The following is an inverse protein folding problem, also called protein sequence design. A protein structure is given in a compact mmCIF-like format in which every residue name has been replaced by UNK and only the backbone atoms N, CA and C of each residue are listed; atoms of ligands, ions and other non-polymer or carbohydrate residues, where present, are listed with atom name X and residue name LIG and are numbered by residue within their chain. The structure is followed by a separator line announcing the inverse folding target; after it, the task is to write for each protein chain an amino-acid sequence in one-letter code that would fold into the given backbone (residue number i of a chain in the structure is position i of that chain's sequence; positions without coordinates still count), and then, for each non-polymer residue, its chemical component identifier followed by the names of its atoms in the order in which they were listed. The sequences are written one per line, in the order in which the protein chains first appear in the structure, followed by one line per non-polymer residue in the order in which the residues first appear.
data_IF_495744836277
#
_entry.id   IF_495744836277
#
_cell.length_a   1.000
_cell.length_b   1.000
_cell.length_c   1.000
_cell.angle_alpha   90.00
_cell.angle_beta   90.00
_cell.angle_gamma   90.00
#
_symmetry.space_group_name_H-M   'P 1'
#
loop_
_entity.id
_entity.type
_entity.pdbx_description
1 polymer ?
#
# COMPACT_ATOMS: atom_id res chain seq x y z
N UNK A 1 -3.66 -28.70 -12.45
CA UNK A 1 -2.80 -27.49 -12.96
C UNK A 1 -3.18 -26.22 -13.66
N UNK A 2 -4.51 -26.08 -12.89
CA UNK A 2 -5.54 -24.96 -13.59
C UNK A 2 -5.04 -23.70 -12.74
N UNK A 3 -4.87 -24.12 -11.49
CA UNK A 3 -4.94 -22.79 -10.86
C UNK A 3 -3.44 -21.96 -10.96
N UNK A 4 -2.41 -22.75 -10.99
CA UNK A 4 -0.99 -21.96 -11.66
C UNK A 4 -1.04 -21.03 -12.45
N UNK A 5 -1.93 -21.29 -13.32
CA UNK A 5 -2.12 -20.10 -14.90
C UNK A 5 -2.70 -19.38 -14.41
N UNK A 6 -3.94 -19.29 -13.61
CA UNK A 6 -4.67 -18.28 -13.17
C UNK A 6 -4.10 -17.19 -11.85
N UNK A 7 -3.39 -17.70 -10.98
CA UNK A 7 -2.56 -17.07 -10.26
C UNK A 7 -1.85 -16.04 -11.09
N UNK A 8 -0.99 -16.75 -12.00
CA UNK A 8 0.23 -15.63 -13.17
C UNK A 8 -0.52 -14.94 -13.48
N UNK A 9 -1.59 -14.82 -14.04
CA UNK A 9 -2.41 -13.95 -14.45
C UNK A 9 -2.61 -12.65 -14.18
N UNK A 10 -3.73 -13.20 -12.78
CA UNK A 10 -3.71 -12.10 -11.51
C UNK A 10 -2.03 -11.30 -11.12
N UNK A 11 -1.26 -11.74 -11.15
CA UNK A 11 -0.02 -11.66 -10.73
C UNK A 11 0.24 -10.22 -11.93
N UNK A 12 0.43 -10.21 -12.89
CA UNK A 12 0.67 -10.00 -14.09
C UNK A 12 -0.37 -8.64 -14.09
N UNK A 13 -1.49 -8.95 -14.19
CA UNK A 13 -2.40 -7.70 -14.28
C UNK A 13 -2.37 -6.91 -13.02
N UNK A 14 -1.50 -7.41 -11.69
CA UNK A 14 -1.77 -6.40 -10.52
C UNK A 14 -0.19 -5.43 -10.91
N UNK A 15 0.66 -6.21 -11.14
CA UNK A 15 1.69 -5.73 -11.70
C UNK A 15 1.59 -4.02 -12.71
N UNK A 16 0.69 -5.01 -13.96
CA UNK A 16 0.66 -3.93 -15.16
C UNK A 16 -0.45 -2.77 -14.32
N UNK A 17 -0.99 -2.67 -13.67
CA UNK A 17 -2.07 -1.99 -13.24
C UNK A 17 -1.11 -0.70 -12.19
N UNK A 18 -0.35 -1.75 -11.13
CA UNK A 18 0.92 -0.23 -10.40
C UNK A 18 2.01 0.28 -11.14
N UNK A 19 2.14 -0.65 -12.71
CA UNK A 19 2.57 0.14 -13.23
C UNK A 19 2.74 1.75 -14.12
N UNK A 20 1.25 1.17 -14.20
CA UNK A 20 0.32 2.56 -14.97
C UNK A 20 -0.03 3.52 -13.78
N UNK A 21 -0.66 2.89 -12.73
CA UNK A 21 -0.25 4.38 -11.96
C UNK A 21 0.34 5.41 -11.75
N UNK A 22 1.67 5.99 -12.06
CA UNK A 22 2.76 7.01 -12.15
C UNK A 22 2.02 7.75 -13.08
N UNK A 23 1.52 7.52 -14.14
CA UNK A 23 1.08 8.11 -15.53
C UNK A 23 -0.46 8.34 -14.80
N UNK A 24 -1.20 7.79 -14.53
CA UNK A 24 -2.03 8.76 -13.81
C UNK A 24 -2.05 9.40 -12.78
N UNK A 25 -1.25 9.81 -11.89
CA UNK A 25 -1.26 10.64 -11.25
C UNK A 25 -0.35 11.64 -11.26
N UNK A 26 0.71 11.33 -12.75
CA UNK A 26 1.20 12.52 -14.14
C UNK A 26 -0.59 13.71 -14.21
N UNK A 27 -1.40 12.72 -14.48
CA UNK A 27 -2.52 13.45 -15.13
C UNK A 27 -2.87 14.25 -14.12
N UNK A 28 -3.25 13.68 -13.08
CA UNK A 28 -3.74 14.59 -12.08
C UNK A 28 -2.77 15.63 -11.26
N UNK A 29 -1.69 16.06 -11.59
CA UNK A 29 -0.19 17.16 -11.27
C UNK A 29 -1.29 18.83 -11.05
N UNK A 30 -1.95 18.98 -11.79
CA UNK A 30 -2.90 20.06 -12.00
C UNK A 30 -3.63 20.04 -10.46
N UNK A 31 -3.60 19.42 -9.50
CA UNK A 31 -4.45 19.16 -8.35
C UNK A 31 -3.63 19.60 -7.08
N UNK A 32 -3.24 20.19 -6.18
CA UNK A 32 -2.32 19.68 -5.25
C UNK A 32 -2.40 18.77 -4.83
N UNK A 33 -1.08 18.22 -4.11
CA UNK A 33 -1.08 16.67 -4.19
C UNK A 33 -1.86 16.58 -2.60
N UNK A 34 -1.86 16.85 -1.48
CA UNK A 34 -2.85 16.82 -0.36
C UNK A 34 -4.51 16.57 -0.62
N UNK A 35 -4.69 17.23 -1.81
CA UNK A 35 -6.09 17.52 -2.22
C UNK A 35 -6.43 16.00 -2.34
N UNK A 36 -5.30 15.20 -3.65
CA UNK A 36 -5.30 14.03 -4.22
C UNK A 36 -5.63 13.36 -3.19
N UNK A 37 -4.30 13.06 -2.31
CA UNK A 37 -4.64 12.15 -1.42
C UNK A 37 -5.44 12.21 -0.37
N UNK A 38 -6.09 13.31 0.06
CA UNK A 38 -7.39 13.30 0.86
C UNK A 38 -8.49 12.69 0.21
N UNK A 39 -8.86 12.76 -1.31
CA UNK A 39 -9.47 11.95 -2.11
C UNK A 39 -9.61 10.95 -2.18
N UNK A 40 -8.28 10.31 -1.99
CA UNK A 40 -8.13 8.41 -2.21
C UNK A 40 -8.65 7.92 -0.90
N UNK A 41 -8.16 8.81 0.27
CA UNK A 41 -8.45 8.39 1.74
C UNK A 41 -10.02 8.31 1.61
N UNK A 42 -10.85 9.35 1.25
CA UNK A 42 -12.22 9.50 1.01
C UNK A 42 -12.75 8.28 0.58
N UNK A 43 -12.44 8.41 -0.92
CA UNK A 43 -12.91 7.15 -1.30
C UNK A 43 -12.59 5.68 -1.11
N UNK A 44 -11.50 5.42 -0.87
CA UNK A 44 -11.25 4.21 -0.45
C UNK A 44 -12.13 3.82 1.01
N UNK A 45 -12.13 4.71 1.81
CA UNK A 45 -13.00 4.16 2.81
C UNK A 45 -14.49 3.99 2.92
N UNK A 46 -14.88 4.80 2.22
CA UNK A 46 -16.23 4.80 1.39
C UNK A 46 -16.48 3.28 0.76
N UNK A 47 -15.74 2.96 -0.31
CA UNK A 47 -15.51 1.65 -1.06
C UNK A 47 -15.20 0.43 0.64
N UNK A 48 -14.38 0.83 1.30
CA UNK A 48 -14.26 -0.30 2.10
C UNK A 48 -15.61 0.10 3.28
N UNK A 49 -16.07 1.00 3.36
CA UNK A 49 -17.14 0.51 4.72
C UNK A 49 -18.96 -0.04 3.75
N UNK A 50 -18.97 0.20 2.12
CA UNK A 50 -19.84 -0.45 1.47
C UNK A 50 -19.50 -1.85 1.58
N UNK A 51 -18.30 -2.54 1.48
CA UNK A 51 -17.82 -3.53 1.36
C UNK A 51 -17.94 -4.40 2.69
N UNK A 52 -17.85 -4.03 3.89
CA UNK A 52 -18.13 -3.86 5.30
C UNK A 52 -20.00 -4.14 5.68
N UNK A 53 -20.37 -3.47 4.77
CA UNK A 53 -22.10 -3.80 4.85
C UNK A 53 -22.48 -5.21 4.28
N UNK A 54 -21.84 -4.98 3.15
CA UNK A 54 -22.52 -5.86 1.90
C UNK A 54 -22.34 -7.37 2.27
N UNK A 55 -20.57 -7.67 2.98
CA UNK A 55 -20.32 -8.58 3.50
C UNK A 55 -20.77 -9.10 5.08
N UNK A 56 -21.34 -8.04 5.97
CA UNK A 56 -21.91 -8.43 7.17
C UNK A 56 -20.39 -8.65 8.15
N UNK A 57 -19.61 -7.85 7.61
CA UNK A 57 -18.30 -8.19 8.60
C UNK A 57 -18.26 -6.69 10.22
N UNK A 58 -19.67 -6.31 10.32
CA UNK A 58 -19.75 -5.56 11.69
C UNK A 58 -19.57 -6.31 12.52
N UNK A 59 -19.57 -7.66 12.74
CA UNK A 59 -19.39 -8.26 14.33
C UNK A 59 -17.71 -8.16 14.22
N UNK A 60 -17.48 -8.82 13.32
CA UNK A 60 -16.04 -8.47 13.47
C UNK A 60 -14.86 -7.39 13.44
N UNK A 61 -15.82 -6.45 13.33
CA UNK A 61 -15.30 -5.09 13.56
C UNK A 61 -15.37 -4.22 14.68
N UNK A 62 -16.19 -5.17 15.25
CA UNK A 62 -16.93 -4.79 16.72
C UNK A 62 -15.85 -5.46 17.47
N UNK A 63 -15.40 -6.87 17.50
CA UNK A 63 -14.38 -7.53 18.22
C UNK A 63 -13.07 -6.85 18.27
N UNK A 64 -12.55 -6.30 16.69
CA UNK A 64 -11.38 -5.71 16.90
C UNK A 64 -11.24 -4.39 17.68
N UNK A 65 -12.27 -4.23 17.72
CA UNK A 65 -12.47 -2.81 18.40
C UNK A 65 -12.64 -2.82 19.81
N UNK A 66 -12.80 -4.47 20.28
CA UNK A 66 -12.67 -4.68 21.86
C UNK A 66 -11.42 -4.78 22.27
N UNK A 67 -10.40 -5.04 21.44
CA UNK A 67 -8.65 -5.17 21.76
C UNK A 67 -8.45 -3.97 21.67
N UNK A 68 -7.95 -3.18 22.55
CA UNK A 68 -7.31 -1.61 22.97
C UNK A 68 -5.88 -1.94 22.45
N UNK A 69 -5.28 -3.03 23.26
CA UNK A 69 -3.95 -2.77 22.83
C UNK A 69 -3.40 -3.02 21.90
N UNK A 70 -4.28 -3.05 20.25
CA UNK A 70 -4.08 -3.08 19.46
C UNK A 70 -4.06 -1.92 18.55
N UNK A 71 -4.53 -0.77 18.86
CA UNK A 71 -5.19 0.44 18.40
C UNK A 71 -3.67 1.44 18.39
N UNK A 72 -2.74 1.42 19.57
CA UNK A 72 -1.80 2.80 18.94
C UNK A 72 -0.78 1.80 17.47
N UNK A 73 -0.61 0.10 17.38
CA UNK A 73 0.08 0.00 16.13
C UNK A 73 -0.85 -0.07 15.35
N UNK A 74 -2.13 0.15 14.96
CA UNK A 74 -3.20 0.51 14.16
C UNK A 74 -2.82 1.99 13.77
N UNK A 75 -2.95 2.76 14.63
CA UNK A 75 -2.84 4.41 14.25
C UNK A 75 -1.43 4.78 13.71
N UNK A 76 -0.53 3.94 14.10
CA UNK A 76 1.01 4.27 13.90
C UNK A 76 0.99 3.75 12.38
N UNK A 77 0.57 2.58 12.20
CA UNK A 77 0.11 1.98 10.39
C UNK A 77 -0.26 3.14 9.41
N UNK A 78 -1.13 3.65 9.84
CA UNK A 78 -2.04 4.18 9.33
C UNK A 78 -1.15 6.45 8.80
N UNK A 79 -0.75 6.37 10.29
CA UNK A 79 0.10 7.73 9.89
C UNK A 79 1.23 7.00 9.16
N UNK A 80 2.08 6.10 9.15
CA UNK A 80 3.36 5.55 8.25
C UNK A 80 2.43 5.61 6.62
N UNK A 81 1.44 4.72 6.50
CA UNK A 81 1.33 4.41 5.34
C UNK A 81 0.91 5.95 4.61
N UNK A 82 -0.29 6.66 5.06
CA UNK A 82 -0.60 7.91 4.88
C UNK A 82 0.77 8.99 4.04
N UNK A 83 1.54 8.84 5.41
CA UNK A 83 3.15 9.84 4.86
C UNK A 83 3.81 8.95 3.76
N UNK A 84 3.73 7.70 3.55
CA UNK A 84 4.42 7.07 2.60
C UNK A 84 3.60 6.91 1.02
N UNK A 85 2.40 7.02 1.08
CA UNK A 85 1.60 7.61 -0.06
C UNK A 85 1.49 8.82 -0.02
N UNK A 86 1.59 10.29 0.86
CA UNK A 86 1.41 11.11 0.30
C UNK A 86 2.94 11.82 -0.39
N UNK A 87 3.94 10.97 0.11
CA UNK A 87 5.49 11.44 -0.31
C UNK A 87 5.69 11.21 -1.96
N UNK A 88 5.02 9.47 -2.13
CA UNK A 88 4.70 9.35 -3.77
C UNK A 88 4.25 10.23 -4.18
N UNK A 89 2.68 10.56 -4.13
CA UNK A 89 1.97 11.37 -4.69
C UNK A 89 2.68 12.57 -5.41
N UNK A 90 3.11 13.48 -3.38
CA UNK A 90 3.74 14.74 -4.15
C UNK A 90 5.29 14.51 -4.99
N UNK A 91 6.16 13.64 -5.05
CA UNK A 91 6.70 12.92 -5.97
C UNK A 91 6.29 13.19 -7.29
N UNK A 92 5.37 12.06 -7.77
CA UNK A 92 5.07 11.55 -8.72
C UNK A 92 4.28 13.47 -9.47
N UNK A 93 3.65 13.90 -9.10
CA UNK A 93 2.95 15.37 -9.56
C UNK A 93 3.85 16.18 -9.46
N UNK A 94 4.98 16.39 -9.08
CA UNK A 94 6.16 17.16 -8.91
C UNK A 94 6.95 16.71 -10.18
N UNK A 95 7.08 15.79 -10.68
CA UNK A 95 7.24 15.40 -12.09
C UNK A 95 8.53 14.33 -11.02
N UNK A 96 9.23 13.82 -10.69
CA UNK A 96 10.25 12.93 -10.03
C UNK A 96 10.20 11.80 -9.81
N UNK A 97 9.56 11.56 -11.24
CA UNK A 97 8.66 9.91 -11.15
C UNK A 97 10.27 8.78 -11.18
N UNK A 98 10.97 9.34 -11.64
CA UNK A 98 12.15 8.57 -11.90
C UNK A 98 12.97 8.07 -10.62
N UNK A 99 12.96 9.07 -9.40
CA UNK A 99 13.24 9.19 -8.13
C UNK A 99 12.67 8.44 -6.82
N UNK A 100 10.98 8.83 -7.29
CA UNK A 100 9.96 7.77 -6.88
C UNK A 100 9.96 6.06 -7.32
N UNK A 101 10.45 5.69 -8.33
CA UNK A 101 10.70 4.48 -8.90
C UNK A 101 11.91 4.13 -8.38
N UNK A 102 12.99 4.63 -8.26
CA UNK A 102 14.41 4.20 -7.53
C UNK A 102 13.88 3.71 -6.01
N UNK A 103 13.35 5.18 -5.89
CA UNK A 103 12.71 4.31 -4.01
C UNK A 103 12.01 2.92 -4.13
N UNK A 104 11.54 2.93 -5.12
CA UNK A 104 10.30 1.60 -4.97
C UNK A 104 11.31 0.40 -5.23
N UNK A 105 12.78 0.13 -5.94
CA UNK A 105 13.66 -1.01 -6.10
C UNK A 105 14.46 -0.92 -4.91
N UNK A 106 14.80 0.19 -4.03
CA UNK A 106 15.50 0.01 -2.89
C UNK A 106 14.58 -0.51 -1.57
N UNK A 107 13.40 -0.74 -1.60
CA UNK A 107 12.58 -0.82 -0.86
C UNK A 107 12.40 -2.58 -0.40
N UNK A 108 12.46 -3.55 -1.58
CA UNK A 108 12.47 -4.62 -0.87
C UNK A 108 14.00 -5.19 -0.47
N UNK A 109 14.46 -4.37 -0.89
CA UNK A 109 16.20 -4.38 0.28
C UNK A 109 16.23 -3.69 1.40
N UNK A 110 15.45 -2.88 1.84
CA UNK A 110 15.14 -2.09 3.10
C UNK A 110 14.91 -3.07 3.55
N UNK A 111 13.74 -4.07 3.45
CA UNK A 111 12.62 -4.58 3.84
C UNK A 111 13.40 -5.81 4.42
N UNK A 112 14.29 -6.75 3.51
CA UNK A 112 15.02 -7.70 3.89
C UNK A 112 16.06 -7.71 5.08
N UNK A 113 16.69 -6.23 4.91
CA UNK A 113 17.62 -5.71 5.80
C UNK A 113 16.87 -5.55 7.60
N UNK A 114 15.62 -5.09 7.19
CA UNK A 114 14.99 -4.82 8.70
C UNK A 114 13.88 -5.81 8.66
N UNK A 115 14.06 -7.51 8.07
CA UNK A 115 13.49 -8.17 8.54
C UNK A 115 14.73 -9.07 9.60
N UNK A 116 15.50 -8.99 9.02
CA UNK A 116 16.95 -10.13 9.20
C UNK A 116 17.26 -9.33 10.62
N UNK A 117 17.34 -7.75 10.27
CA UNK A 117 17.61 -7.13 12.05
C UNK A 117 16.97 -7.18 13.03
N UNK A 118 15.53 -6.81 12.98
CA UNK A 118 14.31 -7.05 13.98
C UNK A 118 13.85 -8.01 14.28
N UNK A 119 13.61 -9.09 13.25
CA UNK A 119 12.67 -9.70 13.55
C UNK A 119 13.83 -11.19 13.99
N UNK A 120 15.02 -11.19 13.46
CA UNK A 120 15.74 -12.28 13.44
C UNK A 120 15.53 -13.34 12.69
N UNK A 121 14.81 -13.03 11.41
CA UNK A 121 14.31 -14.15 10.76
C UNK A 121 15.97 -14.66 9.87
N UNK A 122 16.00 -15.82 9.73
CA UNK A 122 16.86 -16.81 8.98
C UNK A 122 16.76 -16.37 7.54
N UNK A 123 17.72 -15.86 6.62
CA UNK A 123 17.02 -15.44 5.61
C UNK A 123 18.36 -17.10 5.05
N UNK A 124 17.30 -17.77 4.36
CA UNK A 124 17.63 -18.94 3.49
C UNK A 124 18.45 -18.66 2.29
N UNK A 125 19.57 -19.69 2.46
CA UNK A 125 20.54 -19.62 1.56
C UNK A 125 20.59 -19.26 0.11
N UNK A 126 18.94 -19.17 -0.39
CA UNK A 126 18.82 -18.72 -2.13
C UNK A 126 18.53 -17.09 -1.82
N UNK A 127 18.56 -16.40 -0.80
CA UNK A 127 18.44 -15.20 -0.49
C UNK A 127 19.63 -14.11 -0.02
N UNK A 128 20.89 -14.75 0.62
CA UNK A 128 21.83 -14.54 0.56
C UNK A 128 22.48 -14.57 -1.12
#
# INVERSE_FOLDING_TARGET
MGGSKICYIYFVLSQAIWGVLPAFWLLLRQLPPLYTLASRIVWASVICFLLILQKKLLPDLKSIRQERGQWPYVAGACIFITLNWGSYIYATTQGFILQASLAYFINPIILVFFGGLIFHELLRPVQK
#
